data_IF_234924023243
#
_entry.id   IF_234924023243
#
_cell.length_a   1.000
_cell.length_b   1.000
_cell.length_c   1.000
_cell.angle_alpha   90.00
_cell.angle_beta   90.00
_cell.angle_gamma   90.00
#
_symmetry.space_group_name_H-M   'P 1'
#
loop_
_entity.id
_entity.type
_entity.pdbx_description
1 polymer ?
#
# COMPACT_ATOMS: atom_id res chain seq x y z
N UNK A 1 29.34 30.14 -21.08
CA UNK A 1 28.75 29.45 -19.89
C UNK A 1 27.25 30.33 -18.81
N UNK A 2 26.93 29.28 -18.36
CA UNK A 2 25.59 29.79 -17.81
C UNK A 2 25.64 29.21 -16.41
N UNK A 3 25.42 29.69 -15.81
CA UNK A 3 24.50 29.51 -14.03
C UNK A 3 22.92 30.38 -14.12
N UNK A 4 21.90 28.64 -13.61
CA UNK A 4 20.78 29.46 -13.46
C UNK A 4 20.32 30.25 -14.84
N UNK A 5 20.84 29.82 -15.80
CA UNK A 5 20.27 30.13 -17.29
C UNK A 5 20.54 31.38 -17.68
N UNK A 6 21.42 31.85 -16.66
CA UNK A 6 22.21 33.29 -16.75
C UNK A 6 23.64 33.00 -17.04
N UNK A 7 23.89 34.08 -18.98
CA UNK A 7 24.33 33.95 -19.42
C UNK A 7 25.89 35.03 -18.35
N UNK A 8 26.73 33.69 -18.08
CA UNK A 8 27.84 34.54 -17.10
C UNK A 8 29.38 34.75 -17.72
N UNK A 9 29.61 34.53 -18.84
CA UNK A 9 30.37 34.54 -19.84
C UNK A 9 31.08 33.42 -20.73
N UNK A 10 32.59 33.37 -21.18
CA UNK A 10 33.42 32.29 -21.81
C UNK A 10 34.04 32.49 -21.36
N UNK A 11 34.71 30.80 -21.20
CA UNK A 11 35.97 30.36 -21.04
C UNK A 11 36.81 29.32 -21.86
N UNK A 12 37.77 29.56 -22.08
CA UNK A 12 38.92 28.73 -23.27
C UNK A 12 39.19 27.74 -23.16
N UNK A 13 39.01 27.14 -21.88
CA UNK A 13 39.51 25.59 -21.35
C UNK A 13 38.02 24.98 -20.57
N UNK A 14 37.24 24.59 -21.51
CA UNK A 14 36.17 24.04 -20.31
C UNK A 14 36.71 22.46 -19.76
N UNK A 15 37.40 21.85 -20.05
CA UNK A 15 37.56 20.18 -19.84
C UNK A 15 37.83 20.31 -18.36
N UNK A 16 39.18 21.64 -18.13
CA UNK A 16 40.10 21.83 -17.05
C UNK A 16 39.18 22.42 -16.20
N UNK A 17 38.17 23.27 -16.39
CA UNK A 17 37.40 23.78 -15.62
C UNK A 17 36.42 23.11 -14.90
N UNK A 18 35.39 22.23 -15.74
CA UNK A 18 34.60 21.05 -15.26
C UNK A 18 35.46 19.82 -14.44
N UNK A 19 36.17 19.61 -14.81
CA UNK A 19 37.37 19.09 -13.66
C UNK A 19 37.54 19.75 -12.56
N UNK A 20 37.64 20.31 -12.66
CA UNK A 20 38.22 21.80 -10.95
C UNK A 20 36.92 21.85 -10.33
N UNK A 21 35.78 22.44 -10.85
CA UNK A 21 34.72 22.29 -10.19
C UNK A 21 33.99 20.77 -9.82
N UNK A 22 34.49 19.97 -10.46
CA UNK A 22 34.05 18.69 -10.02
C UNK A 22 34.53 17.89 -8.91
N UNK A 23 35.93 18.68 -8.86
CA UNK A 23 36.50 18.07 -8.12
C UNK A 23 36.39 18.37 -6.24
N UNK A 24 36.19 19.98 -6.79
CA UNK A 24 35.96 20.98 -5.83
C UNK A 24 34.62 20.39 -4.84
N UNK A 25 33.87 19.93 -5.62
CA UNK A 25 32.33 19.38 -5.63
C UNK A 25 32.14 18.17 -4.83
N UNK A 26 33.96 17.51 -5.43
CA UNK A 26 34.05 15.92 -4.44
C UNK A 26 34.74 16.38 -2.90
N UNK A 27 35.22 17.17 -2.67
CA UNK A 27 35.97 17.75 -1.46
C UNK A 27 34.89 18.48 -0.63
N UNK A 28 33.53 18.90 -1.08
CA UNK A 28 32.47 19.20 -0.28
C UNK A 28 32.47 20.60 -0.22
N UNK A 29 33.80 21.61 -0.96
CA UNK A 29 33.65 22.58 -1.24
C UNK A 29 33.33 23.72 -1.95
N UNK A 30 32.21 23.08 -2.98
CA UNK A 30 31.32 23.07 -3.28
C UNK A 30 29.91 22.36 -3.67
N UNK A 31 29.14 22.76 -2.66
CA UNK A 31 27.31 21.66 -2.23
C UNK A 31 27.49 21.15 -3.60
N UNK A 32 26.95 19.64 -2.86
CA UNK A 32 26.76 18.65 -3.65
C UNK A 32 25.59 18.74 -4.61
N UNK A 33 24.98 19.38 -4.70
CA UNK A 33 23.72 19.78 -4.93
C UNK A 33 24.17 20.24 -6.26
N UNK A 34 25.43 21.08 -6.25
CA UNK A 34 25.33 21.93 -7.57
C UNK A 34 25.32 20.83 -8.58
N UNK A 35 24.80 20.87 -9.53
CA UNK A 35 24.50 20.29 -11.11
C UNK A 35 25.65 21.17 -12.12
N UNK A 36 26.86 20.06 -12.80
CA UNK A 36 27.86 20.49 -13.82
C UNK A 36 27.68 19.68 -14.44
N UNK A 37 27.25 20.52 -15.66
CA UNK A 37 26.46 20.35 -17.19
C UNK A 37 27.39 20.58 -18.73
N UNK A 38 28.30 19.85 -19.09
CA UNK A 38 29.04 20.13 -20.20
C UNK A 38 28.65 19.54 -21.33
N UNK A 39 27.87 20.38 -22.00
CA UNK A 39 27.43 20.00 -23.80
C UNK A 39 28.95 20.22 -24.35
N UNK A 40 29.69 19.07 -25.14
CA UNK A 40 30.67 19.34 -25.97
C UNK A 40 30.60 19.17 -27.65
N UNK A 41 28.75 19.04 -27.62
CA UNK A 41 28.70 19.63 -28.76
C UNK A 41 28.20 20.72 -29.60
N UNK A 42 27.69 21.70 -28.29
CA UNK A 42 27.34 22.92 -28.33
C UNK A 42 28.29 23.84 -28.24
N UNK A 43 29.43 23.23 -26.95
CA UNK A 43 30.35 23.99 -26.75
C UNK A 43 30.04 24.52 -25.34
N UNK A 44 28.94 24.28 -24.70
CA UNK A 44 28.09 25.26 -23.63
C UNK A 44 28.36 24.44 -22.20
N UNK A 45 29.18 25.32 -21.12
CA UNK A 45 29.18 24.51 -19.90
C UNK A 45 27.56 25.65 -19.04
N UNK A 46 27.39 24.92 -18.27
CA UNK A 46 26.00 24.98 -17.56
C UNK A 46 25.85 24.48 -15.95
N UNK A 47 25.74 25.60 -15.31
CA UNK A 47 25.54 25.17 -14.12
C UNK A 47 24.34 25.18 -13.72
N UNK A 48 23.79 24.82 -12.55
CA UNK A 48 22.79 25.00 -11.50
C UNK A 48 22.50 24.42 -10.26
N UNK A 49 21.92 25.63 -9.55
CA UNK A 49 21.73 25.50 -8.25
C UNK A 49 20.84 25.94 -7.81
N UNK A 50 19.66 25.95 -9.12
CA UNK A 50 17.91 25.56 -8.46
C UNK A 50 17.71 24.65 -7.72
N UNK A 51 17.16 25.03 -6.59
CA UNK A 51 16.16 24.15 -5.81
C UNK A 51 14.74 23.11 -6.72
N UNK A 52 14.61 22.13 -6.10
CA UNK A 52 13.51 21.52 -6.65
C UNK A 52 14.19 20.38 -7.99
N UNK A 53 15.27 20.38 -8.03
CA UNK A 53 15.82 19.26 -9.44
C UNK A 53 15.97 17.67 -8.64
N UNK A 54 15.38 17.15 -9.53
CA UNK A 54 15.82 15.54 -8.93
C UNK A 54 17.26 15.19 -9.38
N UNK A 55 18.02 14.50 -8.23
CA UNK A 55 19.07 13.74 -8.11
C UNK A 55 19.03 12.73 -7.53
N UNK A 56 19.99 11.42 -8.34
CA UNK A 56 20.32 10.41 -7.76
C UNK A 56 21.55 9.95 -7.26
N UNK A 57 21.70 8.91 -6.46
CA UNK A 57 23.09 8.98 -5.58
C UNK A 57 23.73 7.68 -7.03
N UNK A 58 24.86 8.05 -7.04
CA UNK A 58 25.91 7.29 -7.43
C UNK A 58 27.32 7.18 -7.23
N UNK A 59 27.72 5.72 -7.73
CA UNK A 59 29.09 5.51 -6.83
C UNK A 59 30.29 5.91 -8.38
N UNK A 60 31.02 6.68 -7.93
CA UNK A 60 32.21 7.29 -8.59
C UNK A 60 32.90 6.24 -9.02
N UNK A 61 33.38 6.09 -10.46
CA UNK A 61 34.25 5.04 -11.86
C UNK A 61 35.17 6.17 -11.91
N UNK A 62 36.66 5.83 -11.62
CA UNK A 62 37.85 6.78 -12.30
C UNK A 62 38.30 5.19 -12.87
N UNK A 63 39.07 5.55 -14.30
CA UNK A 63 39.88 4.67 -14.15
C UNK A 63 39.43 3.52 -14.82
N UNK A 64 38.14 3.06 -15.49
CA UNK A 64 37.42 1.74 -15.31
C UNK A 64 37.55 1.13 -13.76
N UNK A 65 37.54 1.78 -12.90
CA UNK A 65 38.06 1.24 -11.42
C UNK A 65 36.71 1.90 -10.60
N UNK A 66 35.98 1.45 -9.86
CA UNK A 66 35.28 1.62 -8.37
C UNK A 66 36.14 2.30 -7.52
N UNK A 67 35.69 3.58 -6.90
CA UNK A 67 36.70 4.33 -6.29
C UNK A 67 36.40 3.57 -4.90
N UNK A 68 35.10 3.29 -4.28
CA UNK A 68 34.92 2.94 -3.12
C UNK A 68 35.50 1.37 -2.80
N UNK A 69 36.15 1.00 -1.71
CA UNK A 69 36.27 -0.75 -1.63
C UNK A 69 36.18 -1.42 -0.75
N UNK A 70 36.14 -2.81 -0.74
CA UNK A 70 35.84 -3.76 0.67
C UNK A 70 36.07 -3.14 1.51
N UNK A 71 37.31 -2.90 2.09
CA UNK A 71 37.90 -2.13 3.07
C UNK A 71 36.91 -0.84 3.88
N UNK A 72 36.28 -0.31 2.46
CA UNK A 72 35.34 0.85 3.21
C UNK A 72 34.05 0.50 3.79
N UNK A 73 34.18 -0.20 2.45
CA UNK A 73 32.86 -1.18 3.07
C UNK A 73 32.34 -2.29 4.71
N UNK A 74 33.32 -2.72 4.72
CA UNK A 74 33.81 -3.19 6.21
C UNK A 74 33.99 -2.45 7.32
N UNK A 75 34.09 -1.17 7.14
CA UNK A 75 34.55 0.19 7.89
C UNK A 75 33.05 0.49 8.78
N UNK A 76 32.29 0.65 7.30
CA UNK A 76 30.85 1.12 7.32
C UNK A 76 30.36 0.26 8.40
N UNK A 77 30.37 -1.12 7.93
CA UNK A 77 30.04 -2.24 8.53
C UNK A 77 30.13 -2.29 10.11
N UNK A 78 31.09 -2.09 10.34
CA UNK A 78 31.52 -2.19 12.03
C UNK A 78 31.54 -0.97 12.77
N UNK A 79 30.56 -0.19 12.44
CA UNK A 79 30.59 1.00 12.54
C UNK A 79 29.74 0.85 14.24
N UNK A 80 30.17 1.23 15.76
CA UNK A 80 29.21 1.26 16.96
C UNK A 80 28.53 2.48 16.96
N UNK A 81 28.74 4.08 15.96
CA UNK A 81 27.94 5.06 16.69
C UNK A 81 27.17 5.29 15.12
N UNK A 82 26.42 5.95 15.21
CA UNK A 82 26.05 6.65 14.02
C UNK A 82 26.44 8.13 13.49
N UNK A 83 27.43 8.25 14.11
CA UNK A 83 27.95 9.64 13.80
C UNK A 83 29.41 9.34 13.51
N UNK A 84 30.21 8.44 13.93
CA UNK A 84 31.70 8.75 13.31
C UNK A 84 31.64 7.94 12.07
N UNK A 85 31.08 7.75 11.06
CA UNK A 85 31.75 7.42 9.81
C UNK A 85 30.18 7.08 9.14
N UNK A 86 29.58 8.01 8.57
CA UNK A 86 28.36 8.26 7.95
C UNK A 86 27.84 8.48 7.12
N UNK A 87 26.89 8.83 6.09
CA UNK A 87 26.26 8.84 4.71
C UNK A 87 26.85 10.55 4.04
N UNK A 88 27.30 11.13 5.08
CA UNK A 88 28.62 12.17 4.52
C UNK A 88 29.93 12.41 4.42
N UNK A 89 30.23 11.60 5.50
CA UNK A 89 31.20 10.95 5.16
C UNK A 89 31.79 9.97 3.84
N UNK A 90 31.07 9.13 3.22
CA UNK A 90 30.96 8.75 1.93
C UNK A 90 30.88 9.55 0.67
N UNK A 91 30.40 10.70 0.91
CA UNK A 91 30.06 11.92 0.24
C UNK A 91 31.43 12.39 0.26
N UNK A 92 31.49 13.08 1.29
CA UNK A 92 33.11 14.05 1.53
C UNK A 92 34.61 13.29 1.12
N UNK A 93 34.82 11.77 1.44
CA UNK A 93 35.46 11.14 0.64
C UNK A 93 35.37 10.97 -1.04
N UNK A 94 34.28 11.46 -1.41
CA UNK A 94 34.13 10.93 -3.03
C UNK A 94 33.94 9.96 -3.43
N UNK A 95 33.47 8.77 -2.72
CA UNK A 95 32.65 7.85 -2.90
C UNK A 95 31.84 7.84 -3.72
N UNK A 96 30.98 8.61 -3.37
CA UNK A 96 29.33 9.12 -4.15
C UNK A 96 29.41 10.16 -4.26
N UNK A 97 28.36 10.49 -5.64
CA UNK A 97 27.96 11.67 -6.05
C UNK A 97 26.71 11.24 -6.33
N UNK A 98 26.20 12.98 -6.12
CA UNK A 98 24.69 13.33 -6.90
C UNK A 98 24.82 13.85 -7.69
N UNK A 99 24.01 13.01 -8.79
CA UNK A 99 23.86 13.10 -10.38
C UNK A 99 22.12 13.73 -10.55
N UNK A 100 22.35 14.91 -10.99
CA UNK A 100 21.07 15.27 -11.35
C UNK A 100 20.42 14.87 -13.22
N UNK A 101 19.32 15.25 -13.18
CA UNK A 101 18.82 14.72 -14.69
C UNK A 101 19.61 15.58 -15.62
N UNK A 102 19.97 16.28 -15.45
CA UNK A 102 20.96 16.98 -16.46
C UNK A 102 22.10 16.70 -16.56
N UNK A 103 22.76 16.63 -15.74
CA UNK A 103 24.42 15.76 -15.53
C UNK A 103 24.32 14.30 -15.65
N UNK A 104 22.66 13.93 -15.87
CA UNK A 104 22.60 12.27 -16.13
C UNK A 104 22.65 11.99 -17.50
N UNK A 105 22.48 12.63 -18.92
CA UNK A 105 22.52 12.59 -20.10
C UNK A 105 23.35 12.69 -20.18
N UNK A 106 24.41 13.29 -19.74
CA UNK A 106 26.27 13.50 -19.78
C UNK A 106 27.12 12.44 -19.44
N UNK A 107 26.69 11.23 -18.76
CA UNK A 107 26.92 10.54 -17.51
C UNK A 107 26.94 9.07 -18.12
N UNK A 108 27.68 8.71 -18.39
CA UNK A 108 27.53 7.10 -18.90
C UNK A 108 27.59 5.98 -17.75
N UNK A 109 26.22 5.19 -17.06
CA UNK A 109 25.87 4.79 -16.41
C UNK A 109 26.08 3.54 -16.79
N UNK A 110 26.67 2.38 -16.32
CA UNK A 110 26.17 0.90 -16.34
C UNK A 110 24.92 0.06 -15.80
N UNK A 111 23.90 -0.37 -16.62
CA UNK A 111 23.18 -0.74 -16.18
C UNK A 111 22.73 -2.47 -16.37
N UNK A 112 21.30 -2.90 -15.95
CA UNK A 112 20.92 -4.00 -16.65
C UNK A 112 19.15 -4.26 -15.90
N UNK A 113 18.59 -3.85 -16.79
CA UNK A 113 17.51 -4.00 -16.33
C UNK A 113 15.73 -4.75 -17.50
N UNK A 114 14.94 -5.05 -16.54
CA UNK A 114 13.62 -5.25 -17.65
C UNK A 114 12.34 -5.72 -17.07
N UNK A 115 11.02 -5.06 -16.80
CA UNK A 115 10.00 -6.07 -16.97
C UNK A 115 8.67 -4.85 -16.57
N UNK A 116 7.00 -5.12 -17.29
CA UNK A 116 6.15 -4.40 -17.32
C UNK A 116 5.70 -4.46 -16.12
N UNK A 117 5.49 -5.65 -15.80
CA UNK A 117 4.41 -6.64 -14.51
C UNK A 117 4.95 -6.41 -13.08
N UNK A 118 6.14 -5.92 -12.76
CA UNK A 118 6.29 -4.96 -11.80
C UNK A 118 5.42 -3.95 -11.33
N UNK A 119 5.21 -3.37 -12.89
CA UNK A 119 4.06 -1.45 -12.17
C UNK A 119 3.00 -2.31 -11.99
N UNK A 120 2.09 -3.24 -12.45
CA UNK A 120 0.66 -3.75 -11.76
C UNK A 120 0.63 -4.21 -10.59
N UNK A 121 2.28 -4.65 -9.84
CA UNK A 121 2.12 -4.90 -8.32
C UNK A 121 2.35 -4.11 -7.67
N UNK A 122 2.85 -2.82 -8.19
CA UNK A 122 3.27 -1.68 -7.12
C UNK A 122 2.20 -1.21 -7.26
N UNK A 123 0.83 -1.48 -8.19
CA UNK A 123 -0.92 -0.82 -7.95
C UNK A 123 -1.32 -1.38 -7.17
N UNK A 124 -1.12 -2.81 -7.44
CA UNK A 124 -1.62 -3.91 -6.57
C UNK A 124 -1.29 -3.97 -4.61
N UNK A 125 -0.08 -3.43 -4.84
CA UNK A 125 0.65 -3.34 -2.99
C UNK A 125 -0.28 -1.84 -2.31
N UNK A 126 -0.93 -1.55 -3.00
CA UNK A 126 -1.63 -0.04 -2.28
C UNK A 126 -3.28 -0.40 -1.84
N UNK A 127 -3.44 -1.34 -2.77
CA UNK A 127 -4.61 -2.33 -2.02
C UNK A 127 -4.71 -3.08 -0.96
N UNK A 128 -3.53 -3.95 -0.79
CA UNK A 128 -3.07 -4.69 0.13
C UNK A 128 -3.87 -4.31 1.34
N UNK A 129 -4.17 -5.09 2.59
CA UNK A 129 -4.66 -4.90 3.99
C UNK A 129 -3.16 -5.47 4.65
N UNK A 130 -3.55 -4.89 6.08
CA UNK A 130 -2.59 -5.23 7.06
C UNK A 130 -2.40 -4.53 7.87
N UNK A 131 -1.47 -4.43 8.76
CA UNK A 131 -1.09 -3.27 9.89
C UNK A 131 -0.51 -2.52 9.47
N UNK A 132 -1.35 -1.11 8.70
CA UNK A 132 -0.63 0.20 8.95
C UNK A 132 0.14 0.65 9.46
N UNK A 133 0.02 0.91 11.06
CA UNK A 133 0.25 1.73 12.10
C UNK A 133 0.26 1.15 13.49
N UNK A 134 1.38 0.85 13.72
CA UNK A 134 0.71 0.63 15.12
C UNK A 134 0.10 0.79 16.45
N UNK A 135 -0.02 2.74 16.28
CA UNK A 135 -1.16 3.14 17.38
C UNK A 135 -2.65 3.46 16.54
N UNK A 136 -2.97 2.08 15.42
CA UNK A 136 -4.26 2.20 14.82
C UNK A 136 -5.15 1.98 16.51
N UNK A 137 -5.01 1.30 17.31
CA UNK A 137 -6.16 1.54 17.60
C UNK A 137 -6.43 2.79 18.73
N UNK A 138 -5.73 3.51 18.76
CA UNK A 138 -6.00 4.74 19.37
C UNK A 138 -6.50 6.13 18.30
N UNK A 139 -6.69 5.54 17.01
CA UNK A 139 -6.76 6.79 16.11
C UNK A 139 -8.20 6.53 15.30
N UNK A 140 -9.08 7.67 15.30
CA UNK A 140 -10.11 7.82 14.62
C UNK A 140 -9.64 7.98 13.07
N UNK A 141 -9.47 7.04 12.44
CA UNK A 141 -9.43 6.88 10.95
C UNK A 141 -10.54 7.16 10.45
N UNK A 142 -10.71 7.14 8.90
CA UNK A 142 -12.45 7.49 8.57
C UNK A 142 -12.79 6.36 8.17
N UNK A 143 -11.42 5.45 7.65
CA UNK A 143 -11.61 3.47 7.56
C UNK A 143 -10.60 3.26 7.26
N UNK A 144 -10.56 1.77 7.92
CA UNK A 144 -8.95 0.92 8.29
C UNK A 144 -9.47 -0.57 8.07
N UNK A 145 -9.00 -0.96 7.65
CA UNK A 145 -8.61 -2.72 7.01
C UNK A 145 -7.46 -3.34 8.00
N UNK A 146 -7.62 -4.19 9.25
CA UNK A 146 -6.53 -4.67 9.34
C UNK A 146 -6.65 -6.58 9.58
N UNK A 147 -5.95 -6.64 9.18
CA UNK A 147 -5.71 -8.37 9.23
C UNK A 147 -5.71 -8.86 10.41
N UNK A 148 -6.04 -10.28 10.75
CA UNK A 148 -5.83 -10.42 12.07
C UNK A 148 -4.54 -11.38 13.06
N UNK A 149 -4.07 -11.93 11.52
CA UNK A 149 -3.13 -12.71 11.88
C UNK A 149 -1.67 -11.73 10.34
N UNK A 150 -1.32 -11.18 10.65
CA UNK A 150 -0.26 -11.12 9.18
C UNK A 150 0.80 -11.64 9.83
N UNK A 151 1.90 -11.82 8.78
CA UNK A 151 2.74 -12.97 8.29
C UNK A 151 3.70 -12.19 7.80
N UNK A 152 4.90 -12.22 8.45
CA UNK A 152 6.35 -12.02 7.67
C UNK A 152 6.64 -13.08 5.84
N UNK A 153 7.02 -13.15 5.44
CA UNK A 153 7.40 -13.50 4.27
C UNK A 153 8.26 -14.21 4.01
N UNK A 154 8.46 -14.94 3.61
CA UNK A 154 9.83 -16.32 3.66
C UNK A 154 10.80 -16.16 2.67
N UNK A 155 9.83 -15.44 1.49
CA UNK A 155 11.08 -15.31 0.28
C UNK A 155 10.83 -13.01 0.38
N UNK A 156 12.13 -12.59 1.34
CA UNK A 156 12.08 -11.07 1.21
C UNK A 156 13.56 -10.62 -0.29
N UNK A 157 13.59 -9.54 0.22
CA UNK A 157 14.21 -8.49 -0.57
C UNK A 157 15.12 -7.95 0.22
N UNK A 158 16.09 -7.38 0.03
CA UNK A 158 16.70 -6.70 0.62
C UNK A 158 16.62 -5.58 1.20
N UNK A 159 15.75 -4.78 0.38
CA UNK A 159 14.86 -3.40 0.44
C UNK A 159 14.23 -3.38 1.26
N UNK A 160 13.35 -4.36 1.40
CA UNK A 160 12.23 -4.88 2.98
C UNK A 160 12.80 -4.70 3.86
N UNK A 161 14.00 -4.54 4.69
CA UNK A 161 14.88 -4.49 5.44
C UNK A 161 14.36 -3.00 6.00
N UNK A 162 15.05 -2.35 4.79
CA UNK A 162 14.99 -0.50 5.04
C UNK A 162 13.57 0.08 4.93
N UNK A 163 12.69 -0.61 4.44
CA UNK A 163 11.28 -0.45 4.49
C UNK A 163 10.52 -0.80 5.50
N UNK A 164 11.26 -1.42 6.64
CA UNK A 164 10.71 -1.61 7.90
C UNK A 164 9.34 -3.18 7.24
N UNK A 165 9.18 -3.51 6.16
CA UNK A 165 8.23 -4.41 5.75
C UNK A 165 7.74 -5.57 6.35
N UNK A 166 9.09 -5.83 7.30
CA UNK A 166 8.98 -7.34 7.67
C UNK A 166 8.58 -7.18 9.33
N UNK A 167 8.19 -5.62 9.98
CA UNK A 167 7.36 -4.63 11.34
C UNK A 167 6.18 -4.61 10.91
N UNK A 168 6.11 -3.74 9.87
CA UNK A 168 4.62 -3.98 9.17
C UNK A 168 4.41 -3.81 7.97
N UNK A 169 3.60 -5.48 7.78
CA UNK A 169 3.05 -6.13 6.67
C UNK A 169 1.96 -5.58 6.07
N UNK A 170 2.24 -4.84 5.07
CA UNK A 170 0.76 -4.14 4.16
C UNK A 170 0.05 -3.21 4.64
N UNK A 171 -0.64 -2.05 3.97
CA UNK A 171 -1.16 -1.37 4.46
C UNK A 171 -0.80 0.21 4.41
N UNK A 172 -1.27 1.47 3.84
CA UNK A 172 -0.85 2.71 3.90
C UNK A 172 -2.80 3.24 3.17
N UNK A 173 -3.36 4.14 3.85
CA UNK A 173 -4.54 4.67 3.26
C UNK A 173 -4.25 6.39 3.55
N UNK A 174 -4.71 7.06 2.48
CA UNK A 174 -4.77 8.48 2.78
C UNK A 174 -6.00 9.08 2.36
N UNK A 175 -6.42 9.99 3.20
CA UNK A 175 -7.54 10.65 3.17
C UNK A 175 -7.94 11.68 2.90
N UNK A 176 -8.72 12.28 2.57
CA UNK A 176 -9.83 13.34 1.63
C UNK A 176 -10.63 13.73 2.45
N UNK A 177 -10.87 15.02 2.65
CA UNK A 177 -12.08 15.53 3.92
C UNK A 177 -12.55 17.17 3.03
N UNK A 178 -13.57 17.28 2.77
CA UNK A 178 -14.48 18.54 2.49
C UNK A 178 -15.93 18.19 3.49
N UNK A 179 -15.67 19.74 4.09
CA UNK A 179 -17.22 20.04 4.68
C UNK A 179 -17.33 21.14 5.07
N UNK A 180 -18.51 21.94 4.84
CA UNK A 180 -19.11 23.32 4.97
C UNK A 180 -19.66 23.30 6.88
N UNK A 181 -19.27 24.68 7.49
CA UNK A 181 -19.91 24.89 8.43
C UNK A 181 -21.58 25.09 8.83
N UNK A 182 -22.15 24.77 9.44
CA UNK A 182 -23.66 24.88 9.55
C UNK A 182 -24.11 24.24 11.72
N UNK A 183 -24.43 25.21 12.39
CA UNK A 183 -24.60 25.23 13.53
C UNK A 183 -25.65 24.21 13.80
N UNK A 184 -25.39 22.82 14.18
CA UNK A 184 -25.80 21.95 14.92
C UNK A 184 -26.34 21.59 16.35
N UNK A 185 -26.99 20.96 16.79
CA UNK A 185 -27.28 20.55 18.39
C UNK A 185 -26.79 18.80 18.56
N UNK A 186 -26.61 18.27 19.49
CA UNK A 186 -26.59 16.99 19.75
C UNK A 186 -27.44 16.39 20.87
N UNK A 187 -28.62 15.74 20.70
CA UNK A 187 -29.60 15.36 21.55
C UNK A 187 -30.23 14.51 21.00
N UNK A 188 -31.48 13.76 21.72
CA UNK A 188 -31.78 12.85 21.67
C UNK A 188 -33.51 13.19 20.76
N UNK A 189 -33.80 13.11 19.95
CA UNK A 189 -34.68 13.63 19.18
C UNK A 189 -36.14 13.08 19.93
N UNK A 190 -36.90 14.18 20.17
CA UNK A 190 -38.29 13.84 20.85
C UNK A 190 -39.49 13.74 19.57
N UNK A 191 -39.98 12.98 19.71
CA UNK A 191 -41.54 12.83 19.01
C UNK A 191 -42.69 13.69 19.10
N UNK A 192 -42.51 14.69 20.40
CA UNK A 192 -43.48 15.62 20.52
C UNK A 192 -42.60 17.23 19.72
N UNK A 193 -41.90 17.16 20.06
CA UNK A 193 -41.26 18.40 19.39
C UNK A 193 -40.04 18.46 18.28
N UNK A 194 -39.71 17.27 17.44
CA UNK A 194 -38.86 17.07 16.37
C UNK A 194 -39.44 16.38 15.16
N UNK A 195 -39.45 17.13 14.07
CA UNK A 195 -40.03 16.21 12.25
C UNK A 195 -39.44 15.25 12.25
N UNK A 196 -39.89 14.78 11.72
CA UNK A 196 -39.13 13.72 10.94
C UNK A 196 -38.19 12.26 11.61
N UNK A 197 -38.45 12.06 12.61
CA UNK A 197 -37.36 11.04 13.62
C UNK A 197 -37.47 9.45 12.98
N UNK A 198 -36.23 9.41 13.14
CA UNK A 198 -35.94 7.94 12.69
C UNK A 198 -35.63 6.76 13.86
N UNK A 199 -35.68 7.30 15.13
CA UNK A 199 -35.33 6.16 16.35
C UNK A 199 -35.64 7.18 17.35
N UNK A 200 -36.33 6.46 18.61
CA UNK A 200 -35.82 6.84 19.96
C UNK A 200 -34.98 5.97 20.54
N UNK A 201 -33.76 7.19 20.69
CA UNK A 201 -32.88 6.10 21.56
C UNK A 201 -31.82 7.82 21.81
N UNK A 202 -30.91 7.78 23.41
CA UNK A 202 -30.52 8.80 23.32
C UNK A 202 -29.32 9.65 23.31
N UNK A 203 -29.45 9.83 21.90
CA UNK A 203 -28.15 10.88 21.21
C UNK A 203 -27.06 10.39 20.49
N UNK A 204 -26.71 9.45 21.37
CA UNK A 204 -24.89 8.67 21.06
C UNK A 204 -25.77 6.96 21.29
N UNK A 205 -25.21 6.42 20.55
CA UNK A 205 -24.89 4.86 21.00
C UNK A 205 -23.46 4.68 21.59
N UNK A 206 -23.62 3.78 22.75
CA UNK A 206 -22.32 4.06 23.47
C UNK A 206 -21.32 2.48 22.75
N UNK A 207 -20.32 2.69 23.08
CA UNK A 207 -19.21 1.77 22.99
C UNK A 207 -19.79 0.25 23.45
N UNK A 208 -19.65 -0.84 22.38
CA UNK A 208 -20.02 -2.29 22.55
C UNK A 208 -21.57 -2.40 21.93
N UNK A 209 -22.11 -1.26 21.75
CA UNK A 209 -23.30 -1.25 21.37
C UNK A 209 -23.63 -2.35 19.56
N UNK A 210 -23.53 -2.80 18.98
CA UNK A 210 -24.42 -3.62 18.19
C UNK A 210 -25.35 -2.81 17.09
N UNK A 211 -24.96 -2.03 16.14
CA UNK A 211 -25.84 -1.86 15.02
C UNK A 211 -25.81 -2.28 13.37
N UNK A 212 -27.03 -1.80 13.08
CA UNK A 212 -27.01 -2.12 11.92
C UNK A 212 -27.69 -1.73 10.80
N UNK A 213 -27.73 -1.57 9.78
CA UNK A 213 -28.50 -0.67 8.47
C UNK A 213 -28.56 0.92 8.84
N UNK A 214 -30.13 0.39 9.39
CA UNK A 214 -30.63 2.05 9.22
C UNK A 214 -31.06 3.18 10.80
N UNK A 215 -30.06 1.60 11.43
CA UNK A 215 -29.80 2.56 13.46
C UNK A 215 -29.49 4.09 13.40
N UNK A 216 -29.90 4.26 14.39
CA UNK A 216 -29.21 6.02 14.23
C UNK A 216 -27.93 5.89 15.49
N UNK A 217 -26.79 6.34 14.71
CA UNK A 217 -25.08 6.08 15.90
C UNK A 217 -25.41 7.96 16.47
N UNK A 218 -26.12 9.27 15.37
CA UNK A 218 -25.47 10.22 15.90
C UNK A 218 -26.88 10.66 15.68
N UNK A 219 -27.75 11.09 17.15
CA UNK A 219 -28.80 12.24 16.84
C UNK A 219 -28.28 13.16 17.14
N UNK A 220 -28.71 14.02 15.99
CA UNK A 220 -28.60 15.19 15.65
C UNK A 220 -29.84 16.08 15.04
N UNK A 221 -30.18 17.25 15.96
CA UNK A 221 -31.34 18.37 15.47
C UNK A 221 -30.91 19.52 15.17
N UNK A 222 -31.43 20.38 14.01
CA UNK A 222 -31.32 21.30 14.02
C UNK A 222 -32.81 22.36 14.26
N UNK A 223 -32.86 23.94 14.98
CA UNK A 223 -33.97 25.05 15.28
C UNK A 223 -34.42 25.19 13.86
N UNK A 224 -36.07 24.86 13.49
CA UNK A 224 -36.51 24.87 12.21
C UNK A 224 -36.76 26.93 12.34
N UNK A 225 -35.94 27.36 11.27
CA UNK A 225 -35.99 29.03 11.13
C UNK A 225 -37.62 29.19 11.24
N UNK A 226 -38.23 30.74 11.43
CA UNK A 226 -39.24 31.05 11.53
C UNK A 226 -39.77 31.49 10.12
N UNK A 227 -38.55 31.77 8.95
CA UNK A 227 -39.08 31.71 7.86
C UNK A 227 -39.59 30.90 7.19
N UNK A 228 -39.29 29.51 7.09
CA UNK A 228 -40.03 28.37 6.84
C UNK A 228 -40.93 27.74 6.65
N UNK A 229 -41.88 28.07 8.19
CA UNK A 229 -42.92 28.44 8.54
C UNK A 229 -43.98 28.89 7.84
N UNK A 230 -44.53 28.41 6.99
CA UNK A 230 -45.70 29.38 6.34
C UNK A 230 -46.18 29.37 6.77
N UNK A 231 -46.42 30.53 7.98
CA UNK A 231 -48.11 31.07 7.96
C UNK A 231 -48.45 29.78 9.35
N UNK A 232 -48.54 28.60 9.77
CA UNK A 232 -48.90 27.74 10.44
C UNK A 232 -48.32 27.50 12.05
N UNK A 233 -48.93 27.71 13.09
CA UNK A 233 -47.58 26.79 14.21
C UNK A 233 -47.09 26.01 13.93
N UNK A 234 -45.90 25.79 13.86
CA UNK A 234 -45.30 24.75 13.73
C UNK A 234 -45.46 23.65 14.75
N UNK A 235 -46.15 22.54 15.13
CA UNK A 235 -46.18 21.57 16.28
C UNK A 235 -44.71 21.34 16.52
N UNK A 236 -43.79 21.37 15.77
CA UNK A 236 -42.65 21.06 15.68
C UNK A 236 -41.20 22.23 15.96
N UNK A 237 -40.72 21.90 16.99
CA UNK A 237 -39.41 23.26 17.09
C UNK A 237 -38.36 22.66 16.50
N UNK A 238 -38.33 21.92 15.92
CA UNK A 238 -36.65 21.13 15.54
C UNK A 238 -37.15 20.24 14.57
N UNK A 239 -35.96 19.96 13.79
CA UNK A 239 -35.54 19.07 12.73
C UNK A 239 -34.69 17.39 12.83
N UNK A 240 -35.79 16.96 12.59
CA UNK A 240 -34.44 15.96 12.63
C UNK A 240 -33.10 15.72 11.50
N UNK A 241 -31.80 15.88 12.15
CA UNK A 241 -30.69 15.46 10.89
C UNK A 241 -30.03 14.52 11.53
N UNK A 242 -30.17 13.70 12.69
CA UNK A 242 -29.50 12.36 13.03
C UNK A 242 -28.95 11.55 11.67
N UNK A 243 -27.35 11.41 12.09
CA UNK A 243 -26.65 10.33 11.42
C UNK A 243 -27.23 9.07 11.85
N UNK A 244 -27.65 8.27 10.31
CA UNK A 244 -28.02 6.71 10.14
C UNK A 244 -26.54 6.28 9.77
N UNK A 245 -26.19 4.84 10.41
CA UNK A 245 -25.30 3.90 9.56
C UNK A 245 -25.96 3.53 7.96
N UNK A 246 -24.95 3.01 7.10
CA UNK A 246 -25.17 2.82 6.07
C UNK A 246 -26.44 1.41 6.21
N UNK A 247 -26.95 1.39 5.07
CA UNK A 247 -28.28 0.15 5.01
C UNK A 247 -27.42 -0.90 4.62
N UNK A 248 -26.15 -0.84 4.15
CA UNK A 248 -25.44 -2.53 3.98
C UNK A 248 -24.73 -2.52 4.73
N UNK A 249 -24.18 -2.15 6.25
CA UNK A 249 -22.81 -1.81 7.19
C UNK A 249 -23.63 -2.24 8.23
N UNK A 250 -23.16 -3.07 9.10
CA UNK A 250 -23.33 -3.61 10.57
C UNK A 250 -22.11 -3.35 11.12
N UNK A 251 -21.99 -3.58 12.36
CA UNK A 251 -20.84 -3.73 13.33
C UNK A 251 -21.03 -3.27 14.63
N UNK A 252 -20.50 -3.06 15.33
CA UNK A 252 -20.03 -2.77 16.97
C UNK A 252 -19.54 -1.48 17.03
N UNK A 253 -20.11 -0.72 17.68
CA UNK A 253 -19.53 0.80 18.01
C UNK A 253 -18.26 0.51 19.36
N UNK A 254 -16.94 0.86 18.85
CA UNK A 254 -15.65 0.76 19.26
C UNK A 254 -15.23 1.30 20.18
N UNK A 255 -15.64 2.58 19.43
CA UNK A 255 -15.44 3.70 20.56
C UNK A 255 -16.01 5.07 20.03
N UNK A 256 -16.05 5.66 21.22
CA UNK A 256 -16.65 7.44 21.39
C UNK A 256 -16.03 8.44 21.55
N UNK A 257 -15.67 9.24 20.66
CA UNK A 257 -14.49 10.53 20.85
C UNK A 257 -15.86 12.01 20.98
N UNK A 258 -16.02 12.46 22.32
CA UNK A 258 -16.35 13.54 22.39
C UNK A 258 -15.41 14.41 22.62
N UNK A 259 -14.96 16.02 21.94
CA UNK A 259 -14.60 17.06 21.89
C UNK A 259 -15.27 18.54 21.25
N UNK A 260 -14.51 19.28 21.78
CA UNK A 260 -14.62 20.64 20.85
C UNK A 260 -13.61 20.59 19.77
N UNK A 261 -14.08 21.33 18.82
CA UNK A 261 -13.28 22.08 17.87
C UNK A 261 -12.68 23.13 17.91
N UNK A 262 -11.99 23.62 17.28
CA UNK A 262 -10.95 24.82 17.43
C UNK A 262 -11.81 26.34 17.55
N UNK A 263 -13.28 26.07 17.00
CA UNK A 263 -14.56 26.91 17.17
C UNK A 263 -14.69 26.81 17.93
N UNK A 264 -14.71 25.83 19.49
CA UNK A 264 -15.54 26.21 20.52
C UNK A 264 -16.97 25.44 20.63
N UNK A 265 -17.13 24.64 19.33
CA UNK A 265 -18.21 23.93 18.63
C UNK A 265 -17.86 22.12 19.47
N UNK A 266 -18.81 21.70 19.97
CA UNK A 266 -19.26 20.14 20.28
C UNK A 266 -18.72 19.47 18.82
N UNK A 267 -17.77 18.49 19.14
CA UNK A 267 -17.31 17.72 18.19
C UNK A 267 -17.68 16.10 18.47
N UNK A 268 -18.31 15.15 17.91
CA UNK A 268 -17.99 13.69 18.07
C UNK A 268 -17.59 13.25 16.83
N UNK A 269 -17.06 12.05 17.21
CA UNK A 269 -16.25 11.25 16.73
C UNK A 269 -16.73 9.70 16.75
N UNK A 270 -17.38 8.71 16.05
CA UNK A 270 -18.11 7.28 17.05
C UNK A 270 -17.12 6.44 15.25
N UNK A 271 -16.58 5.50 16.16
CA UNK A 271 -15.37 4.45 15.37
C UNK A 271 -16.42 3.17 15.42
N UNK A 272 -16.80 2.85 14.84
CA UNK A 272 -17.46 1.30 14.10
C UNK A 272 -16.40 0.00 13.92
N UNK A 273 -16.43 -1.22 14.42
CA UNK A 273 -15.50 -2.39 13.58
C UNK A 273 -16.70 -3.16 13.32
N UNK A 274 -15.94 -4.07 12.26
CA UNK A 274 -16.62 -5.36 11.19
C UNK A 274 -15.94 -6.33 11.02
N UNK A 275 -15.96 -7.01 11.53
CA UNK A 275 -15.54 -8.31 11.02
C UNK A 275 -15.85 -9.29 9.56
N UNK A 276 -14.58 -8.70 9.07
CA UNK A 276 -14.58 -9.23 7.23
C UNK A 276 -14.10 -10.94 7.63
N UNK A 277 -15.26 -11.98 7.03
CA UNK A 277 -14.16 -13.20 6.96
C UNK A 277 -14.11 -13.44 5.54
N UNK A 278 -13.21 -14.16 4.73
CA UNK A 278 -12.76 -14.36 3.49
C UNK A 278 -14.17 -15.10 2.66
N UNK A 279 -14.64 -14.73 1.74
CA UNK A 279 -15.41 -15.38 1.05
C UNK A 279 -15.62 -14.74 -0.33
N UNK A 280 -16.92 -15.93 -1.17
CA UNK A 280 -16.81 -15.76 -2.53
C UNK A 280 -16.69 -14.41 -2.49
N UNK A 281 -16.13 -14.07 -4.32
CA UNK A 281 -16.09 -12.75 -4.59
C UNK A 281 -15.02 -11.84 -4.23
N UNK A 282 -14.54 -12.02 -2.95
CA UNK A 282 -13.40 -11.41 -2.28
C UNK A 282 -12.18 -11.45 -3.36
N UNK A 283 -11.18 -10.26 -3.47
CA UNK A 283 -10.13 -10.08 -3.67
C UNK A 283 -8.91 -10.19 -3.22
N UNK A 284 -8.25 -11.36 -3.81
CA UNK A 284 -7.22 -11.90 -3.27
C UNK A 284 -6.03 -11.18 -4.65
N UNK A 285 -4.36 -11.15 -4.17
CA UNK A 285 -3.22 -11.17 -5.22
C UNK A 285 -2.17 -11.51 -4.31
N UNK A 286 -1.60 -12.66 -5.49
CA UNK A 286 -0.13 -12.77 -5.49
C UNK A 286 0.98 -11.50 -5.49
N UNK A 287 2.13 -11.60 -5.35
CA UNK A 287 2.92 -10.17 -5.01
C UNK A 287 3.79 -10.25 -6.72
N UNK A 288 2.36 -11.02 -7.58
CA UNK A 288 3.06 -10.89 -9.15
C UNK A 288 2.46 -10.17 -9.72
N UNK A 289 1.42 -9.67 -9.62
CA UNK A 289 0.72 -8.80 -10.13
C UNK A 289 -0.33 -9.33 -10.44
N UNK A 290 -0.52 -10.87 -10.16
CA UNK A 290 -2.06 -11.84 -10.11
C UNK A 290 -3.06 -12.11 -8.72
N UNK A 291 -3.73 -11.17 -9.39
CA UNK A 291 -5.20 -11.13 -8.58
C UNK A 291 -6.52 -11.54 -8.99
N UNK A 292 -6.61 -11.86 -8.65
CA UNK A 292 -7.60 -13.40 -8.26
C UNK A 292 -9.13 -12.84 -7.43
N UNK A 293 -10.28 -13.45 -7.16
CA UNK A 293 -11.78 -13.79 -6.79
C UNK A 293 -11.36 -14.86 -6.04
N UNK A 294 -12.00 -15.32 -4.93
CA UNK A 294 -12.75 -16.56 -4.65
C UNK A 294 -13.55 -17.32 -5.27
N UNK A 295 -13.63 -18.25 -5.90
CA UNK A 295 -14.56 -18.69 -6.61
C UNK A 295 -15.75 -19.50 -5.67
N UNK A 296 -14.72 -20.33 -4.95
CA UNK A 296 -15.79 -21.73 -4.24
C UNK A 296 -14.38 -21.85 -2.80
N UNK A 297 -15.33 -21.97 -1.79
CA UNK A 297 -14.71 -22.50 -0.47
C UNK A 297 -14.42 -24.09 -0.26
N UNK A 298 -13.90 -24.57 -0.06
CA UNK A 298 -14.03 -26.21 0.53
C UNK A 298 -13.41 -26.12 2.15
N UNK A 299 -13.86 -27.43 2.77
CA UNK A 299 -13.34 -27.71 3.67
C UNK A 299 -12.13 -28.30 3.68
N UNK A 300 -11.85 -29.11 4.53
CA UNK A 300 -10.28 -29.37 4.40
C UNK A 300 -10.69 -30.70 4.25
N UNK A 301 -11.92 -31.30 4.20
CA UNK A 301 -11.45 -32.91 4.00
C UNK A 301 -12.14 -33.08 2.44
N UNK A 302 -12.47 -31.74 1.79
CA UNK A 302 -12.70 -32.10 0.39
C UNK A 302 -11.80 -31.70 -0.38
N UNK A 303 -10.28 -30.83 0.40
CA UNK A 303 -9.25 -30.33 -0.44
C UNK A 303 -8.44 -31.75 -0.81
N UNK A 304 -7.53 -31.57 -1.84
CA UNK A 304 -6.99 -32.58 -1.77
C UNK A 304 -5.03 -32.51 -1.03
N UNK A 305 -4.84 -33.30 -1.03
CA UNK A 305 -3.90 -33.68 -0.13
C UNK A 305 -3.22 -34.21 0.15
N UNK A 306 -1.54 -33.88 0.59
CA UNK A 306 -0.43 -34.86 0.10
C UNK A 306 -0.16 -35.98 1.42
N UNK A 307 0.83 -36.78 1.59
CA UNK A 307 1.18 -38.31 2.14
C UNK A 307 1.87 -37.52 3.76
N UNK A 308 2.11 -36.18 3.47
CA UNK A 308 2.43 -35.64 4.74
C UNK A 308 0.99 -34.85 5.38
N UNK A 309 -0.20 -35.14 5.37
CA UNK A 309 -1.35 -34.35 5.13
C UNK A 309 -1.71 -33.04 4.71
N UNK A 310 -0.42 -32.57 4.38
CA UNK A 310 -1.07 -30.91 4.16
C UNK A 310 -1.73 -30.87 2.95
N UNK A 311 -2.77 -30.23 3.41
CA UNK A 311 -3.48 -29.17 2.43
C UNK A 311 -3.65 -28.03 1.72
N UNK A 312 -3.49 -27.59 0.75
CA UNK A 312 -3.29 -26.18 -0.01
C UNK A 312 -4.22 -25.27 0.79
N UNK A 313 -4.33 -24.33 1.08
CA UNK A 313 -5.05 -23.18 1.54
C UNK A 313 -5.73 -22.59 0.30
N UNK A 314 -4.91 -22.28 -1.20
CA UNK A 314 -5.33 -21.83 -2.16
C UNK A 314 -5.28 -22.66 -3.20
N UNK A 315 -6.13 -22.97 -4.54
CA UNK A 315 -5.77 -23.61 -5.32
C UNK A 315 -5.61 -22.64 -6.71
N UNK A 316 -4.31 -21.97 -7.37
CA UNK A 316 -4.18 -21.54 -8.69
C UNK A 316 -5.05 -22.44 -9.94
N UNK A 317 -5.42 -21.88 -11.04
CA UNK A 317 -5.56 -22.82 -12.10
C UNK A 317 -4.39 -22.14 -13.10
N UNK A 318 -3.69 -23.58 -13.61
CA UNK A 318 -2.73 -23.59 -14.50
C UNK A 318 -2.55 -22.35 -15.24
N UNK A 319 -3.92 -22.20 -16.15
CA UNK A 319 -4.02 -21.53 -17.34
C UNK A 319 -3.30 -20.08 -17.14
N UNK A 320 -3.64 -19.74 -15.73
CA UNK A 320 -2.76 -18.27 -14.99
C UNK A 320 -1.54 -18.25 -15.60
N UNK A 321 -0.80 -19.21 -15.71
CA UNK A 321 1.04 -18.81 -16.00
C UNK A 321 1.10 -18.49 -17.31
N UNK A 322 1.02 -19.56 -18.24
CA UNK A 322 1.69 -19.25 -19.47
C UNK A 322 1.15 -18.15 -20.39
N UNK A 323 -0.09 -17.54 -20.10
CA UNK A 323 -0.43 -16.37 -21.01
C UNK A 323 0.49 -14.94 -19.92
N UNK A 324 0.35 -15.27 -18.88
CA UNK A 324 0.76 -14.11 -18.00
C UNK A 324 2.58 -13.88 -17.39
N UNK A 325 3.30 -15.38 -18.27
CA UNK A 325 4.53 -15.61 -17.92
C UNK A 325 5.47 -15.00 -16.21
N UNK A 326 4.87 -14.74 -15.39
CA UNK A 326 4.98 -14.77 -13.91
C UNK A 326 5.46 -15.83 -13.43
N UNK A 327 6.55 -16.11 -14.28
CA UNK A 327 7.26 -16.99 -13.79
C UNK A 327 8.16 -17.26 -12.84
N UNK A 328 8.46 -15.69 -12.26
CA UNK A 328 8.53 -15.68 -10.79
C UNK A 328 7.94 -15.52 -9.63
N UNK A 329 6.86 -15.91 -9.60
CA UNK A 329 5.83 -16.78 -8.70
C UNK A 329 6.24 -18.01 -8.30
N UNK A 330 6.67 -18.85 -9.22
CA UNK A 330 7.01 -20.15 -9.66
C UNK A 330 8.25 -20.65 -8.85
N UNK A 331 9.11 -19.73 -8.93
CA UNK A 331 10.38 -19.36 -8.22
C UNK A 331 10.07 -19.13 -6.88
N UNK A 332 9.16 -18.18 -6.44
CA UNK A 332 9.05 -17.72 -5.27
C UNK A 332 8.65 -18.84 -4.69
N UNK A 333 7.47 -19.69 -4.97
CA UNK A 333 6.62 -20.84 -4.21
C UNK A 333 8.15 -21.90 -4.24
N UNK A 334 8.97 -22.52 -4.83
CA UNK A 334 10.35 -23.43 -4.26
C UNK A 334 10.97 -22.54 -3.90
N UNK A 335 11.09 -21.66 -3.86
CA UNK A 335 12.44 -20.73 -2.81
C UNK A 335 11.64 -20.46 -1.18
N UNK A 336 10.29 -20.41 -1.84
CA UNK A 336 9.57 -20.44 -0.25
C UNK A 336 9.79 -21.73 0.30
N UNK A 337 9.55 -23.02 -0.25
CA UNK A 337 9.48 -24.41 0.36
C UNK A 337 10.71 -24.87 0.78
N UNK A 338 12.05 -24.10 -0.10
CA UNK A 338 13.26 -24.18 0.77
C UNK A 338 13.58 -23.35 1.99
N UNK A 339 12.97 -22.34 2.14
CA UNK A 339 13.36 -21.17 3.34
C UNK A 339 12.46 -21.83 4.47
N UNK A 340 11.03 -22.38 4.38
CA UNK A 340 10.45 -23.42 5.07
C UNK A 340 10.90 -24.65 5.46
N UNK A 341 11.82 -24.97 4.86
CA UNK A 341 12.07 -26.71 5.68
C UNK A 341 13.93 -26.13 5.77
N UNK A 342 14.48 -25.62 5.91
CA UNK A 342 15.94 -24.81 6.17
C UNK A 342 15.76 -23.97 7.19
N UNK A 343 14.14 -23.79 7.86
CA UNK A 343 14.27 -22.94 8.67
C UNK A 343 15.05 -21.36 8.14
N UNK A 344 15.18 -20.82 7.26
CA UNK A 344 15.78 -19.74 7.28
C UNK A 344 14.68 -18.64 5.75
N UNK A 345 14.99 -17.62 6.13
CA UNK A 345 14.32 -16.70 4.76
C UNK A 345 15.53 -16.72 3.26
N UNK A 346 14.67 -16.65 2.45
CA UNK A 346 14.83 -17.13 0.99
C UNK A 346 15.28 -15.31 0.78
N UNK A 347 16.37 -15.18 0.16
CA UNK A 347 16.79 -13.65 -0.54
C UNK A 347 16.34 -13.97 -2.48
N UNK A 348 14.99 -12.90 -2.39
CA UNK A 348 14.73 -12.63 -4.08
C UNK A 348 15.15 -11.29 -3.64
N UNK A 349 16.25 -10.23 -3.72
CA UNK A 349 16.84 -9.49 -4.51
C UNK A 349 17.21 -9.90 -5.67
N UNK A 350 16.57 -8.63 -6.65
CA UNK A 350 16.74 -9.14 -8.10
C UNK A 350 18.15 -8.88 -8.30
N UNK A 351 18.32 -9.05 -9.98
CA UNK A 351 19.97 -9.38 -10.09
C UNK A 351 21.14 -9.81 -8.87
N UNK A 352 20.68 -10.89 -8.79
CA UNK A 352 22.10 -11.59 -8.03
C UNK A 352 22.29 -13.00 -8.43
N UNK A 353 23.02 -13.45 -8.34
CA UNK A 353 23.63 -14.99 -8.68
C UNK A 353 23.15 -15.87 -8.84
N UNK A 354 21.83 -15.83 -7.62
CA UNK A 354 20.92 -17.18 -7.25
C UNK A 354 20.28 -17.69 -8.48
N UNK A 355 20.55 -18.69 -8.95
CA UNK A 355 19.86 -19.59 -10.18
C UNK A 355 18.91 -20.63 -9.63
N UNK A 356 17.88 -20.93 -10.52
CA UNK A 356 16.57 -21.59 -10.25
C UNK A 356 17.45 -23.52 -9.89
N UNK A 357 18.19 -23.21 -10.64
CA UNK A 357 18.98 -24.96 -10.58
C UNK A 357 19.86 -25.22 -9.12
N UNK A 358 20.34 -23.92 -8.70
CA UNK A 358 20.64 -23.95 -7.43
C UNK A 358 19.56 -24.12 -6.29
N UNK A 359 18.34 -23.14 -6.14
CA UNK A 359 17.25 -23.22 -5.11
C UNK A 359 16.83 -24.92 -5.69
N UNK A 360 16.75 -25.26 -6.90
CA UNK A 360 16.23 -26.61 -7.32
C UNK A 360 16.88 -27.96 -6.27
N UNK A 361 18.24 -27.90 -6.39
CA UNK A 361 19.21 -28.82 -5.61
C UNK A 361 18.88 -28.64 -3.87
N UNK A 362 18.84 -27.56 -3.48
CA UNK A 362 18.46 -26.85 -2.53
C UNK A 362 17.17 -27.90 -1.87
N UNK A 363 16.33 -27.99 -2.61
CA UNK A 363 14.78 -28.45 -2.18
C UNK A 363 15.43 -29.85 -2.38
N UNK A 364 16.22 -30.09 -2.96
CA UNK A 364 16.11 -32.08 -3.33
C UNK A 364 17.10 -32.73 -2.24
N UNK A 365 17.95 -31.81 -1.62
CA UNK A 365 18.63 -31.69 -0.61
C UNK A 365 17.44 -32.03 0.87
N UNK A 366 16.67 -31.29 1.01
CA UNK A 366 15.54 -31.32 1.74
C UNK A 366 14.51 -32.73 1.63
N UNK A 367 15.31 -34.13 0.38
CA UNK A 367 14.80 -34.66 0.13
C UNK A 367 12.47 -34.66 -0.54
N UNK A 368 12.53 -33.23 -0.83
CA UNK A 368 11.94 -33.05 -2.07
C UNK A 368 11.85 -33.26 -3.76
N UNK A 369 11.10 -33.20 -4.45
CA UNK A 369 11.47 -33.04 -5.91
C UNK A 369 11.69 -31.58 -6.38
N UNK A 370 13.22 -31.72 -7.16
CA UNK A 370 13.80 -30.79 -7.22
C UNK A 370 12.76 -29.64 -8.06
N UNK A 371 11.87 -30.12 -8.72
CA UNK A 371 10.96 -29.04 -9.23
C UNK A 371 9.65 -28.94 -8.60
N UNK A 372 9.71 -29.34 -7.24
CA UNK A 372 8.36 -29.43 -6.57
C UNK A 372 6.84 -29.81 -6.86
N UNK A 373 6.96 -30.44 -7.76
CA UNK A 373 5.79 -31.23 -7.85
C UNK A 373 5.79 -32.62 -7.00
N UNK A 374 4.40 -33.26 -6.88
CA UNK A 374 4.28 -33.45 -5.55
C UNK A 374 2.93 -34.64 -6.11
N UNK A 375 3.05 -36.11 -5.36
CA UNK A 375 1.92 -36.66 -5.70
C UNK A 375 0.74 -36.32 -4.82
N UNK A 376 -0.31 -36.44 -4.89
CA UNK A 376 -1.74 -35.67 -4.16
C UNK A 376 -2.57 -36.93 -4.23
N UNK A 377 -3.56 -36.71 -3.35
CA UNK A 377 -4.75 -37.55 -3.22
C UNK A 377 -5.97 -36.93 -3.48
N UNK A 378 -6.88 -37.22 -3.72
CA UNK A 378 -8.30 -36.61 -4.02
C UNK A 378 -9.20 -36.72 -2.71
N UNK A 379 -9.37 -35.84 -2.31
CA UNK A 379 -9.97 -35.39 -0.96
C UNK A 379 -11.59 -36.47 -1.12
N UNK A 380 -12.03 -36.71 -1.82
CA UNK A 380 -13.82 -37.17 -1.87
C UNK A 380 -13.38 -38.35 -1.67
N UNK A 381 -12.49 -39.00 -2.99
CA UNK A 381 -12.52 -40.70 -2.81
C UNK A 381 -11.15 -41.14 -2.69
N UNK A 382 -10.24 -40.47 -2.07
CA UNK A 382 -8.80 -41.24 -1.28
C UNK A 382 -8.18 -41.55 -2.21
N UNK A 383 -8.22 -41.56 -3.97
CA UNK A 383 -7.65 -42.28 -5.17
C UNK A 383 -6.16 -40.97 -5.07
N UNK A 384 -4.80 -41.58 -5.59
CA UNK A 384 -3.93 -40.73 -6.15
C UNK A 384 -4.62 -40.19 -7.43
N UNK A 385 -3.82 -38.78 -7.51
CA UNK A 385 -4.55 -37.81 -8.63
C UNK A 385 -3.17 -38.39 -9.81
N UNK A 386 -3.84 -38.42 -11.63
CA UNK A 386 -2.62 -39.68 -12.09
C UNK A 386 -2.09 -38.19 -12.35
N UNK A 387 -1.89 -36.87 -12.02
CA UNK A 387 -0.82 -35.72 -12.40
C UNK A 387 -0.47 -35.27 -11.55
N UNK A 388 1.16 -35.29 -11.13
CA UNK A 388 1.86 -34.34 -9.77
C UNK A 388 1.21 -33.38 -9.87
N UNK A 389 1.11 -32.40 -8.65
CA UNK A 389 0.40 -31.06 -8.81
C UNK A 389 1.85 -30.24 -8.07
N UNK A 390 2.10 -28.78 -8.09
CA UNK A 390 2.71 -28.24 -8.32
C UNK A 390 2.24 -27.13 -6.83
N UNK A 391 3.22 -27.81 -5.34
CA UNK A 391 2.94 -27.44 -4.12
C UNK A 391 3.84 -26.65 -3.69
N UNK A 392 3.85 -25.33 -3.30
CA UNK A 392 4.76 -24.49 -2.26
C UNK A 392 3.96 -23.59 -2.18
N UNK A 393 4.61 -22.52 -0.31
CA UNK A 393 3.79 -21.24 -0.25
C UNK A 393 4.40 -20.30 -0.70
N UNK A 394 3.40 -19.30 -0.71
CA UNK A 394 3.31 -18.07 -1.39
C UNK A 394 2.99 -17.26 -0.81
N UNK A 395 3.63 -15.33 -0.95
CA UNK A 395 2.72 -14.95 0.28
C UNK A 395 1.89 -14.04 -0.85
N UNK A 396 0.50 -14.19 -0.15
CA UNK A 396 -0.49 -13.87 -0.79
C UNK A 396 -1.47 -12.53 -0.09
N UNK A 397 -1.94 -10.95 -0.60
CA UNK A 397 -2.59 -10.00 0.06
C UNK A 397 -3.82 -10.51 -0.33
N UNK A 398 -4.76 -9.98 0.96
CA UNK A 398 -6.03 -9.47 0.75
C UNK A 398 -6.49 -8.06 0.42
N UNK A 399 -6.95 -7.97 -0.77
CA UNK A 399 -7.07 -6.49 -1.37
C UNK A 399 -8.25 -6.08 -0.15
N UNK A 400 -8.43 -4.49 -0.45
CA UNK A 400 -9.92 -4.05 0.45
C UNK A 400 -10.95 -3.55 -0.46
N UNK A 401 -11.01 -4.88 -1.21
CA UNK A 401 -12.38 -5.15 -2.55
C UNK A 401 -12.87 -6.17 -1.97
N UNK A 402 -13.84 -5.72 -1.06
CA UNK A 402 -14.72 -6.91 -0.34
C UNK A 402 -16.25 -6.67 -1.46
N UNK A 403 -16.89 -8.34 -1.25
CA UNK A 403 -17.64 -8.15 -2.35
C UNK A 403 -19.41 -7.69 -1.62
N UNK A 404 -19.28 -7.58 -0.70
CA UNK A 404 -20.59 -6.98 0.62
C UNK A 404 -20.50 -5.44 0.26
N UNK A 405 -19.32 -4.84 0.07
CA UNK A 405 -18.80 -3.55 -0.21
C UNK A 405 -19.59 -3.42 -1.99
N UNK A 406 -19.39 -3.66 -2.61
CA UNK A 406 -19.84 -4.15 -3.70
C UNK A 406 -21.43 -4.45 -4.56
N UNK A 407 -22.10 -5.13 -3.98
CA UNK A 407 -23.47 -5.85 -4.14
C UNK A 407 -24.22 -4.54 -3.84
N UNK A 408 -24.92 -4.45 -5.13
CA UNK A 408 -25.66 -3.22 -5.16
C UNK A 408 -27.05 -3.98 -6.25
N UNK A 409 -28.00 -3.91 -6.09
CA UNK A 409 -29.32 -3.53 -6.88
C UNK A 409 -30.76 -3.06 -6.33
N UNK A 410 -31.66 -2.00 -7.25
CA UNK A 410 -32.41 -1.46 -7.04
C UNK A 410 -33.65 -1.66 -7.33
N UNK A 411 -34.81 -2.07 -6.74
CA UNK A 411 -35.92 -2.14 -7.11
C UNK A 411 -36.98 -0.83 -7.67
N UNK A 412 -37.33 0.06 -6.66
CA UNK A 412 -37.46 1.28 -6.59
C UNK A 412 -36.65 2.11 -5.75
N UNK A 413 -36.49 3.88 -5.84
CA UNK A 413 -35.31 4.35 -4.90
C UNK A 413 -35.76 6.11 -5.25
N UNK A 414 -34.79 6.55 -4.60
CA UNK A 414 -35.06 8.29 -4.85
C UNK A 414 -34.45 8.65 -6.40
N UNK A 415 -35.05 10.15 -6.72
CA UNK A 415 -35.22 10.37 -8.08
C UNK A 415 -34.45 11.84 -7.84
N UNK A 416 -33.78 12.02 -8.73
CA UNK A 416 -33.20 13.72 -8.84
C UNK A 416 -34.69 14.13 -9.05
N UNK A 417 -34.50 15.65 -8.25
CA UNK A 417 -35.44 16.73 -8.33
C UNK A 417 -35.75 16.90 -9.81
N UNK A 418 -34.46 17.38 -10.64
CA UNK A 418 -34.22 18.49 -11.59
C UNK A 418 -35.07 17.45 -12.72
N UNK A 419 -34.65 16.34 -12.87
CA UNK A 419 -34.36 15.33 -14.14
C UNK A 419 -35.67 14.07 -13.83
N UNK A 420 -36.24 13.66 -12.73
CA UNK A 420 -37.05 12.42 -12.01
C UNK A 420 -36.34 11.41 -12.72
N UNK A 421 -34.96 11.43 -13.18
CA UNK A 421 -34.33 10.20 -13.00
C UNK A 421 -34.02 9.78 -12.03
N UNK A 422 -33.31 8.06 -11.71
CA UNK A 422 -33.00 7.74 -10.62
C UNK A 422 -31.57 8.31 -10.51
N UNK A 423 -31.61 8.83 -8.75
CA UNK A 423 -30.46 9.24 -8.11
C UNK A 423 -29.05 8.22 -8.41
N UNK A 424 -27.97 8.94 -8.69
CA UNK A 424 -26.47 8.01 -8.99
C UNK A 424 -26.16 8.05 -7.31
N UNK A 425 -25.35 6.52 -7.56
CA UNK A 425 -24.39 6.39 -6.39
C UNK A 425 -25.08 5.43 -5.55
N UNK A 426 -24.44 3.92 -5.53
CA UNK A 426 -25.01 3.17 -4.80
C UNK A 426 -25.02 3.29 -3.32
N UNK A 427 -23.96 3.86 -2.55
CA UNK A 427 -24.32 4.61 -0.96
C UNK A 427 -25.75 5.46 -0.75
N UNK A 428 -26.50 5.90 -2.12
CA UNK A 428 -27.56 6.49 -1.85
C UNK A 428 -28.57 6.35 -2.64
N UNK A 429 -28.54 4.38 -2.80
CA UNK A 429 -29.64 3.49 -3.52
C UNK A 429 -29.98 3.90 -4.52
N UNK A 430 -28.80 4.53 -5.50
CA UNK A 430 -28.92 5.29 -7.01
C UNK A 430 -29.24 4.16 -8.07
N UNK A 431 -29.34 4.65 -9.08
CA UNK A 431 -29.66 3.91 -10.61
C UNK A 431 -28.03 3.07 -10.71
N UNK A 432 -28.25 2.23 -11.65
CA UNK A 432 -26.85 1.55 -12.51
C UNK A 432 -26.76 2.57 -13.68
#
# INVERSE_FOLDING_TARGET
MFVNGCWVGIHRNPDLLVKTLRQLRRQVDVNTEVGVVRDINLKELRLYTDYGRCSRLLFIVEKKKLIIKKKDIVALQMRESSEDSGWHDLVAKGFIEYVDTEEEETTMISMTINSPRNTYQSAMGKQAMGIYVTNYQFRMDTLACVLYYPQKLLVTTRAMEHLHFRQLPAGIDEEKKMGTLVEEDFGGPDREHTMGMRHDDDGFAPPGTRVSGDDVIIGKTTPISQDDAQGQPARYTRKDHSTSLRHSEAGIVDQVLLTTNADGLRFVKIRMRSVRIPQIGDKFSSRHGQKGTIGMIYTQEDMPWRAECITPDIIVNPHAIPSRMTIGQLVECIMGKVAAHMGKEGDATPFTDATVDSISKALHKCGYQMHSFERTYNGHTGRILTAMIFLGPTYYQRLKHMVDDKIHSRGRGPVQILTRQPAEGRSRDGGL
#
